data_IF_047206586858
#
_entry.id   IF_047206586858
#
_cell.length_a   1.000
_cell.length_b   1.000
_cell.length_c   1.000
_cell.angle_alpha   90.00
_cell.angle_beta   90.00
_cell.angle_gamma   90.00
#
_symmetry.space_group_name_H-M   'P 1'
#
loop_
_entity.id
_entity.type
_entity.pdbx_description
1 polymer ?
#
# COMPACT_ATOMS: atom_id res chain seq x y z
N UNK A 1 -1.21 35.47 -19.56
CA UNK A 1 -1.57 34.82 -18.65
C UNK A 1 -0.98 33.35 -18.76
N UNK A 2 0.42 33.63 -17.77
CA UNK A 2 0.46 31.89 -17.38
C UNK A 2 -0.34 31.12 -16.84
N UNK A 3 -1.28 30.08 -16.94
CA UNK A 3 -1.77 29.32 -15.99
C UNK A 3 -0.95 28.45 -15.60
N UNK A 4 -0.55 28.75 -13.95
CA UNK A 4 0.05 27.53 -13.29
C UNK A 4 -0.69 26.19 -13.51
N UNK A 5 0.48 25.20 -14.17
CA UNK A 5 -0.44 23.96 -13.98
C UNK A 5 0.06 23.58 -12.40
N UNK A 6 -1.36 23.11 -11.66
CA UNK A 6 -1.23 23.12 -10.76
C UNK A 6 -0.70 21.40 -10.74
N UNK A 7 0.48 21.25 -9.93
CA UNK A 7 1.31 20.49 -10.14
C UNK A 7 1.04 18.95 -9.39
N UNK A 8 0.40 18.08 -10.22
CA UNK A 8 -0.24 16.55 -9.98
C UNK A 8 0.40 16.12 -9.07
N UNK A 9 2.10 16.00 -9.85
CA UNK A 9 3.35 15.47 -8.69
C UNK A 9 3.10 15.93 -7.07
N UNK A 10 2.76 17.19 -6.84
CA UNK A 10 2.49 17.49 -5.60
C UNK A 10 1.63 17.16 -4.44
N UNK A 11 0.29 16.54 -4.84
CA UNK A 11 -0.42 15.97 -4.13
C UNK A 11 -0.57 14.12 -4.03
N UNK A 12 0.69 13.60 -5.13
CA UNK A 12 1.17 12.48 -4.93
C UNK A 12 2.22 12.21 -3.90
N UNK A 13 2.88 13.12 -3.88
CA UNK A 13 3.94 13.19 -3.15
C UNK A 13 3.73 13.24 -1.14
N UNK A 14 2.62 14.45 -1.25
CA UNK A 14 2.41 13.81 -0.05
C UNK A 14 2.29 12.54 0.88
N UNK A 15 1.04 11.78 0.46
CA UNK A 15 0.62 10.47 0.14
C UNK A 15 1.96 9.36 0.74
N UNK A 16 2.67 9.18 -0.65
CA UNK A 16 4.20 9.04 -0.51
C UNK A 16 5.07 9.20 0.04
N UNK A 17 5.05 10.27 0.84
CA UNK A 17 5.97 11.05 1.68
C UNK A 17 5.16 10.17 3.22
N UNK A 18 4.13 10.58 3.40
CA UNK A 18 3.88 9.78 4.64
C UNK A 18 3.66 8.21 4.84
N UNK A 19 3.54 7.45 3.78
CA UNK A 19 3.94 6.16 3.75
C UNK A 19 4.83 5.23 3.71
N UNK A 20 6.41 6.60 3.18
CA UNK A 20 7.44 6.13 3.17
C UNK A 20 8.54 6.88 3.47
N UNK A 21 8.31 7.39 4.73
CA UNK A 21 8.94 8.49 5.86
C UNK A 21 10.30 7.70 5.66
N UNK A 22 10.53 6.82 6.12
CA UNK A 22 12.04 6.12 6.19
C UNK A 22 12.95 7.08 6.08
N UNK A 23 13.09 7.59 4.49
CA UNK A 23 14.24 8.47 4.22
C UNK A 23 14.33 9.99 4.91
N UNK A 24 13.70 10.04 5.35
CA UNK A 24 13.34 11.31 6.13
C UNK A 24 14.08 11.60 7.46
N UNK A 25 14.32 10.30 7.82
CA UNK A 25 14.60 9.98 9.68
C UNK A 25 15.91 9.46 9.75
N UNK A 26 16.46 8.15 8.69
CA UNK A 26 17.20 7.71 8.76
C UNK A 26 18.75 8.27 10.22
N UNK A 27 19.03 9.56 9.45
CA UNK A 27 19.66 10.08 10.00
C UNK A 27 19.42 10.68 11.44
N UNK A 28 18.02 10.94 11.67
CA UNK A 28 17.09 11.36 13.00
C UNK A 28 17.59 10.63 14.12
N UNK A 29 16.86 9.40 13.33
CA UNK A 29 16.51 8.26 14.57
C UNK A 29 18.05 7.42 15.08
N UNK A 30 18.81 7.71 13.87
CA UNK A 30 20.16 6.60 13.99
C UNK A 30 21.03 7.76 14.79
N UNK A 31 21.18 8.84 14.61
CA UNK A 31 22.51 9.37 15.04
C UNK A 31 23.33 9.35 13.75
N UNK A 32 24.37 10.20 13.46
CA UNK A 32 24.95 10.08 12.28
C UNK A 32 26.38 9.06 12.61
N UNK A 33 26.65 8.97 13.40
CA UNK A 33 27.76 7.50 14.07
C UNK A 33 27.25 6.14 13.60
N UNK A 34 26.02 6.26 13.78
CA UNK A 34 25.19 4.41 13.98
C UNK A 34 24.84 4.43 13.14
N UNK A 35 24.47 4.74 12.03
CA UNK A 35 23.74 4.45 10.44
C UNK A 35 24.43 3.19 10.23
N UNK A 36 23.35 1.79 9.63
CA UNK A 36 23.63 0.71 9.39
C UNK A 36 24.57 0.59 7.63
N UNK A 37 24.99 -0.26 7.30
CA UNK A 37 25.25 -0.51 6.48
C UNK A 37 23.81 -0.23 5.25
N UNK A 38 23.06 -1.00 5.56
CA UNK A 38 22.05 -0.66 4.45
C UNK A 38 21.59 0.63 4.68
N UNK A 39 21.16 1.64 5.93
CA UNK A 39 20.55 2.76 6.02
C UNK A 39 21.66 3.46 4.95
N UNK A 40 23.23 3.33 5.04
CA UNK A 40 24.09 4.06 4.28
C UNK A 40 24.04 3.38 2.43
N UNK A 41 23.54 1.87 2.44
CA UNK A 41 23.03 2.05 1.00
C UNK A 41 21.82 2.75 0.52
N UNK A 42 20.91 2.88 1.54
CA UNK A 42 19.42 3.22 0.78
C UNK A 42 19.65 4.74 0.51
N UNK A 43 20.63 5.65 1.73
CA UNK A 43 20.97 6.91 0.97
C UNK A 43 21.80 7.06 0.26
N UNK A 44 22.15 6.56 -0.26
CA UNK A 44 23.48 6.66 -1.22
C UNK A 44 22.75 6.31 -2.92
N UNK A 45 21.78 4.98 -2.72
CA UNK A 45 21.54 4.73 -3.93
C UNK A 45 19.77 4.82 -4.10
N UNK A 46 19.17 5.11 -2.94
CA UNK A 46 17.61 5.49 -2.97
C UNK A 46 16.83 3.83 -2.95
N UNK A 47 15.92 3.59 -2.56
CA UNK A 47 14.82 2.67 -2.55
C UNK A 47 14.10 2.37 -4.02
N UNK A 48 14.39 1.29 -4.54
CA UNK A 48 14.27 0.71 -5.79
C UNK A 48 12.47 0.25 -5.80
N UNK A 49 11.81 0.54 -6.10
CA UNK A 49 10.26 0.13 -6.19
C UNK A 49 9.54 -0.33 -7.41
N UNK A 50 8.97 -1.62 -7.77
CA UNK A 50 8.73 -2.38 -8.98
C UNK A 50 7.65 -1.79 -9.02
N UNK A 51 7.16 -1.01 -10.22
CA UNK A 51 5.37 -0.84 -10.29
C UNK A 51 4.74 -2.21 -11.08
N UNK A 52 4.06 -1.82 -10.38
CA UNK A 52 2.95 -3.03 -10.89
C UNK A 52 1.48 -2.71 -11.17
N UNK A 53 0.99 -3.40 -12.35
CA UNK A 53 -0.17 -3.09 -12.56
C UNK A 53 -1.18 -4.24 -12.73
N UNK A 54 -2.31 -4.39 -13.45
CA UNK A 54 -3.50 -5.43 -13.35
C UNK A 54 -4.71 -4.96 -13.83
N UNK A 55 -4.97 -4.54 -15.64
CA UNK A 55 -6.07 -4.27 -16.28
C UNK A 55 -7.43 -4.86 -15.71
N UNK A 56 -8.09 -4.34 -15.42
CA UNK A 56 -9.57 -5.25 -14.50
C UNK A 56 -10.03 -5.84 -15.84
N UNK A 57 -10.03 -5.89 -17.05
CA UNK A 57 -10.57 -7.16 -17.88
C UNK A 57 -9.44 -8.19 -17.73
N UNK A 58 -8.32 -8.39 -16.92
CA UNK A 58 -7.84 -9.19 -16.69
C UNK A 58 -8.35 -10.39 -15.54
N UNK A 59 -9.47 -9.21 -14.70
CA UNK A 59 -9.93 -10.29 -13.63
C UNK A 59 -11.03 -11.10 -14.19
N UNK A 60 -10.92 -12.13 -14.40
CA UNK A 60 -11.92 -13.04 -15.08
C UNK A 60 -12.63 -13.49 -13.80
N UNK A 61 -13.98 -14.62 -14.21
CA UNK A 61 -14.57 -14.87 -13.05
C UNK A 61 -14.17 -15.91 -12.34
N UNK A 62 -13.28 -16.53 -13.72
CA UNK A 62 -12.39 -17.90 -13.34
C UNK A 62 -11.46 -17.88 -12.77
N UNK A 63 -10.53 -16.61 -12.81
CA UNK A 63 -9.61 -16.40 -11.90
C UNK A 63 -9.76 -16.10 -10.49
N UNK A 64 -11.04 -15.42 -10.35
CA UNK A 64 -11.81 -14.97 -8.63
C UNK A 64 -11.99 -16.53 -8.00
N UNK A 65 -12.62 -17.13 -8.82
CA UNK A 65 -13.12 -18.77 -8.48
C UNK A 65 -11.80 -19.27 -7.92
N UNK A 66 -10.55 -19.40 -8.98
CA UNK A 66 -9.74 -19.82 -8.55
C UNK A 66 -8.66 -19.24 -7.19
N UNK A 67 -8.92 -17.80 -6.53
CA UNK A 67 -8.32 -17.66 -5.57
C UNK A 67 -9.37 -17.68 -4.44
N UNK A 68 -10.46 -17.67 -4.38
CA UNK A 68 -11.52 -18.23 -3.53
C UNK A 68 -11.13 -19.18 -3.43
N UNK A 69 -11.27 -20.15 -4.21
CA UNK A 69 -10.78 -22.53 -3.91
C UNK A 69 -9.43 -22.26 -3.25
N UNK A 70 -8.55 -21.12 -3.18
CA UNK A 70 -7.18 -21.15 -2.17
C UNK A 70 -7.74 -20.56 -0.97
N UNK A 71 -8.55 -19.82 -0.54
CA UNK A 71 -8.77 -19.23 0.23
C UNK A 71 -9.76 -19.86 1.37
N UNK A 72 -10.49 -20.75 0.40
CA UNK A 72 -11.77 -21.60 1.35
C UNK A 72 -10.83 -22.60 2.25
N UNK A 73 -9.95 -23.35 1.52
CA UNK A 73 -9.09 -24.35 2.33
C UNK A 73 -8.54 -23.81 3.77
N UNK A 74 -8.71 -22.40 3.99
CA UNK A 74 -7.76 -22.18 4.86
C UNK A 74 -8.15 -21.04 5.65
N UNK A 75 -9.57 -20.82 5.54
CA UNK A 75 -10.54 -20.66 6.46
C UNK A 75 -10.64 -19.14 7.25
N UNK A 76 -10.91 -18.22 6.69
CA UNK A 76 -11.60 -17.08 7.39
C UNK A 76 -12.76 -16.56 6.26
N UNK A 77 -13.84 -16.36 6.95
CA UNK A 77 -14.47 -15.30 6.19
C UNK A 77 -14.81 -14.19 6.95
N UNK A 78 -14.18 -13.26 5.99
CA UNK A 78 -14.09 -11.82 6.88
C UNK A 78 -14.74 -11.15 5.82
N UNK A 79 -15.23 -10.40 6.88
CA UNK A 79 -15.64 -9.13 6.52
C UNK A 79 -15.25 -8.06 6.07
N UNK A 80 -15.56 -7.53 5.03
CA UNK A 80 -14.94 -5.81 4.47
C UNK A 80 -15.94 -5.16 4.31
N UNK A 81 -15.60 -4.03 5.42
CA UNK A 81 -16.44 -2.87 4.73
C UNK A 81 -15.16 -1.18 4.81
N UNK A 82 -15.50 -0.24 4.75
CA UNK A 82 -14.68 0.87 4.95
C UNK A 82 -14.97 1.20 6.12
N UNK A 83 -13.78 1.76 6.40
CA UNK A 83 -12.98 2.36 7.53
C UNK A 83 -13.75 3.52 7.93
N UNK A 84 -13.62 3.90 9.27
CA UNK A 84 -14.32 4.88 9.55
C UNK A 84 -13.23 5.81 10.97
N UNK A 85 -13.57 7.09 10.68
CA UNK A 85 -12.66 7.85 11.60
C UNK A 85 -12.03 7.18 12.86
N UNK A 86 -12.90 6.33 13.10
CA UNK A 86 -12.66 5.72 14.94
C UNK A 86 -11.99 4.36 14.74
N UNK A 87 -11.69 3.89 13.39
CA UNK A 87 -11.04 2.78 12.79
C UNK A 87 -9.50 3.11 12.99
N UNK A 88 -9.32 4.52 12.94
CA UNK A 88 -7.33 5.19 12.67
C UNK A 88 -7.11 4.34 13.74
N UNK A 89 -6.93 3.92 15.06
CA UNK A 89 -6.19 3.63 15.91
C UNK A 89 -5.84 2.40 15.28
N UNK A 90 -6.84 1.60 15.30
CA UNK A 90 -6.67 -0.12 14.94
C UNK A 90 -6.02 0.02 13.85
N UNK A 91 -6.50 0.66 12.70
CA UNK A 91 -5.55 0.52 11.54
C UNK A 91 -3.86 1.12 11.78
N UNK A 92 -3.78 1.65 12.77
CA UNK A 92 -2.21 2.52 12.94
C UNK A 92 -1.29 1.74 13.50
N UNK A 93 -2.16 0.49 14.49
CA UNK A 93 -1.67 -0.63 15.47
C UNK A 93 -1.40 -1.89 13.74
N UNK A 94 -2.49 -1.96 12.97
CA UNK A 94 -2.59 -3.34 12.24
C UNK A 94 -1.49 -2.72 11.51
N UNK A 95 -1.06 -1.54 10.80
CA UNK A 95 0.39 -0.85 10.17
C UNK A 95 1.06 -1.26 10.78
N UNK A 96 1.56 -0.83 11.69
CA UNK A 96 2.71 -0.62 12.50
C UNK A 96 3.70 -2.10 12.93
N UNK A 97 2.17 -3.15 13.36
CA UNK A 97 2.75 -4.52 13.40
C UNK A 97 2.69 -5.42 11.85
N UNK A 98 2.02 -5.32 11.04
CA UNK A 98 2.56 -5.93 9.65
C UNK A 98 3.86 -5.71 9.11
N UNK A 99 4.50 -4.22 9.35
CA UNK A 99 5.36 -3.84 8.70
C UNK A 99 6.99 -4.68 9.71
N UNK A 100 6.67 -5.03 10.52
CA UNK A 100 7.24 -6.12 11.39
C UNK A 100 7.35 -7.09 10.90
N UNK A 101 7.36 -7.94 10.25
CA UNK A 101 7.66 -9.36 9.29
C UNK A 101 7.78 -8.80 8.15
N UNK A 102 7.78 -7.22 7.64
CA UNK A 102 8.11 -7.08 5.81
C UNK A 102 9.77 -6.69 6.06
N UNK A 103 10.16 -7.36 4.97
CA UNK A 103 11.80 -6.96 4.23
C UNK A 103 11.77 -5.22 4.14
N UNK A 104 10.76 -4.66 3.75
CA UNK A 104 10.69 -3.33 3.34
C UNK A 104 10.94 -2.33 4.36
N UNK A 105 12.00 -1.64 4.46
CA UNK A 105 12.68 -0.85 5.47
C UNK A 105 11.13 0.32 5.86
N UNK A 106 11.10 0.58 7.16
CA UNK A 106 9.89 1.19 7.42
C UNK A 106 10.36 2.01 8.97
N UNK A 107 9.65 3.09 9.14
CA UNK A 107 9.25 3.75 10.37
C UNK A 107 7.95 3.52 10.60
N UNK A 108 7.59 3.30 11.76
CA UNK A 108 6.53 3.72 12.08
C UNK A 108 5.60 4.72 12.25
N UNK A 109 4.35 4.59 11.36
CA UNK A 109 3.52 5.79 11.15
C UNK A 109 2.66 6.44 12.46
N UNK A 110 2.09 7.31 12.86
CA UNK A 110 1.38 7.74 13.51
C UNK A 110 0.13 7.88 12.98
N UNK A 111 -1.18 8.09 14.28
CA UNK A 111 -2.52 7.84 13.45
C UNK A 111 -2.96 9.53 12.97
N UNK A 112 -2.16 10.78 13.51
CA UNK A 112 -1.81 11.87 12.83
C UNK A 112 -1.88 11.87 11.45
N UNK A 113 -1.11 11.17 11.05
CA UNK A 113 -0.47 10.81 9.82
C UNK A 113 -1.66 10.48 8.73
N UNK A 114 -1.80 8.92 9.54
CA UNK A 114 -2.72 8.09 8.96
C UNK A 114 -4.73 9.36 8.53
N UNK A 115 -4.50 9.53 9.65
CA UNK A 115 -5.80 10.90 9.74
C UNK A 115 -5.63 11.82 8.37
N UNK A 116 -4.60 12.35 8.19
CA UNK A 116 -4.22 13.31 6.92
C UNK A 116 -4.23 12.49 5.84
N UNK A 117 -4.14 11.31 5.76
CA UNK A 117 -4.07 10.59 4.27
C UNK A 117 -5.62 10.32 4.01
N UNK A 118 -6.47 9.77 5.49
CA UNK A 118 -8.27 9.15 5.93
C UNK A 118 -9.10 10.28 4.75
N UNK A 119 -8.24 11.59 5.45
CA UNK A 119 -9.07 13.16 4.93
C UNK A 119 -8.46 13.49 3.33
N UNK A 120 -7.92 13.00 3.00
CA UNK A 120 -7.86 13.34 1.56
C UNK A 120 -9.00 12.20 0.74
N UNK A 121 -10.11 13.37 -0.37
CA UNK A 121 -11.33 12.97 -0.87
C UNK A 121 -11.31 12.22 -1.97
N UNK A 122 -9.09 11.62 -2.36
CA UNK A 122 -9.43 10.76 -3.55
C UNK A 122 -9.14 9.28 -2.59
N UNK A 123 -9.07 9.32 -1.18
CA UNK A 123 -8.24 7.59 -0.73
C UNK A 123 -9.59 7.37 -0.06
N UNK A 124 -9.46 5.89 0.15
CA UNK A 124 -10.24 4.83 0.72
C UNK A 124 -9.73 3.47 1.39
N UNK A 125 -10.01 3.84 2.59
CA UNK A 125 -9.92 2.56 3.44
C UNK A 125 -10.78 1.73 3.87
N UNK A 126 -10.39 0.54 3.53
CA UNK A 126 -10.85 -0.72 3.70
C UNK A 126 -10.28 -1.69 4.80
N UNK A 127 -11.02 -2.11 5.65
CA UNK A 127 -10.59 -3.11 6.83
C UNK A 127 -11.67 -4.12 6.91
N UNK A 128 -10.35 -5.16 7.10
CA UNK A 128 -11.12 -6.45 7.22
C UNK A 128 -11.58 -7.55 8.41
N UNK A 129 -12.61 -7.26 8.84
CA UNK A 129 -12.56 -8.15 10.61
C UNK A 129 -12.84 -9.73 9.98
N UNK A 130 -12.56 -10.40 11.02
CA UNK A 130 -12.15 -12.27 10.99
C UNK A 130 -12.22 -11.96 12.36
N UNK A 131 -13.56 -13.18 12.53
CA UNK A 131 -14.04 -13.59 14.01
C UNK A 131 -13.64 -12.29 14.79
N UNK A 132 -14.52 -11.09 14.42
CA UNK A 132 -15.00 -10.06 15.64
C UNK A 132 -13.25 -9.54 15.72
N UNK A 133 -12.88 -9.44 15.29
CA UNK A 133 -11.33 -9.23 15.24
C UNK A 133 -11.12 -8.25 13.78
N UNK A 134 -10.33 -6.63 13.84
CA UNK A 134 -9.97 -6.46 12.56
C UNK A 134 -8.42 -7.09 12.60
N UNK A 135 -8.47 -7.12 11.89
CA UNK A 135 -6.79 -8.21 11.14
C UNK A 135 -6.47 -7.76 9.88
N UNK A 136 -7.08 -7.06 9.29
CA UNK A 136 -6.16 -6.04 7.93
C UNK A 136 -6.59 -4.65 7.54
N UNK A 137 -5.74 -4.29 6.90
CA UNK A 137 -6.88 -3.32 6.35
C UNK A 137 -5.83 -3.22 4.70
N UNK A 138 -6.66 -2.58 3.75
CA UNK A 138 -5.94 -1.91 2.45
C UNK A 138 -6.75 0.18 2.18
N UNK A 139 -5.54 0.53 1.81
CA UNK A 139 -5.58 2.18 1.37
C UNK A 139 -5.54 1.93 0.10
N UNK A 140 -6.59 2.76 -0.70
CA UNK A 140 -7.02 2.77 -1.75
C UNK A 140 -7.04 4.01 -2.52
N UNK A 141 -6.23 4.58 -3.37
CA UNK A 141 -6.47 5.75 -4.03
C UNK A 141 -6.78 6.15 -5.34
N UNK A 142 -7.23 6.60 -5.55
CA UNK A 142 -7.69 7.43 -7.39
C UNK A 142 -6.33 8.05 -8.05
N UNK A 143 -5.99 8.08 -8.82
CA UNK A 143 -4.63 8.87 -9.74
C UNK A 143 -4.59 8.74 -10.84
N UNK A 144 -3.81 9.68 -11.58
CA UNK A 144 -3.93 9.97 -13.12
C UNK A 144 -4.97 11.33 -13.32
N UNK A 145 -4.68 12.47 -14.64
CA UNK A 145 -5.32 13.14 -14.49
C UNK A 145 -6.99 13.49 -14.57
N UNK A 146 -7.76 12.23 -14.36
CA UNK A 146 -9.22 12.32 -14.36
C UNK A 146 -9.47 10.94 -13.72
N UNK A 147 -8.51 10.78 -12.46
CA UNK A 147 -8.85 9.45 -11.82
C UNK A 147 -9.13 8.13 -12.32
N UNK A 148 -8.39 7.94 -13.85
CA UNK A 148 -8.44 6.84 -14.48
C UNK A 148 -7.94 5.45 -14.15
N UNK A 149 -7.21 5.43 -12.81
CA UNK A 149 -6.48 4.42 -11.97
C UNK A 149 -6.97 4.18 -10.66
N UNK A 150 -6.62 3.02 -9.57
CA UNK A 150 -6.61 2.53 -8.93
C UNK A 150 -5.48 2.68 -8.25
N UNK A 151 -5.22 2.90 -7.17
CA UNK A 151 -3.73 2.62 -6.78
C UNK A 151 -3.89 1.53 -5.50
N UNK A 152 -3.38 0.80 -5.22
CA UNK A 152 -3.32 0.33 -3.12
C UNK A 152 -1.89 0.98 -2.98
N UNK A 153 -1.83 1.92 -2.14
CA UNK A 153 -1.51 2.90 -1.62
C UNK A 153 -0.66 2.18 -0.05
N UNK A 154 -1.35 1.11 0.17
CA UNK A 154 -1.12 0.37 1.56
C UNK A 154 -1.75 -0.45 1.43
N UNK A 155 -1.44 -1.88 1.95
CA UNK A 155 -2.10 -3.05 2.78
C UNK A 155 -1.31 -3.84 3.71
N UNK A 156 -1.81 -3.78 5.48
CA UNK A 156 -1.36 -4.68 6.47
C UNK A 156 -2.22 -5.81 6.54
N UNK A 157 -1.80 -6.88 7.11
CA UNK A 157 -2.25 -7.81 7.44
C UNK A 157 -1.91 -8.02 9.02
N UNK A 158 -2.26 -8.22 10.28
CA UNK A 158 -1.57 -8.83 11.13
C UNK A 158 -0.67 -10.06 11.28
N UNK A 159 0.26 -10.19 11.97
CA UNK A 159 1.10 -11.33 11.54
C UNK A 159 0.62 -12.59 11.81
N UNK A 160 -0.81 -12.75 12.92
CA UNK A 160 -1.20 -13.56 13.21
C UNK A 160 -2.49 -14.26 11.61
N UNK A 161 -2.63 -13.54 11.14
CA UNK A 161 -3.33 -13.99 9.80
C UNK A 161 -2.74 -13.77 7.99
N UNK A 162 -1.12 -13.52 8.77
CA UNK A 162 -0.66 -13.51 7.12
C UNK A 162 -0.75 -15.22 7.10
N UNK A 163 -0.47 -15.77 5.69
CA UNK A 163 -0.38 -16.75 4.76
C UNK A 163 -1.49 -17.61 4.78
N UNK A 164 -2.76 -16.94 5.68
CA UNK A 164 -4.00 -17.72 5.69
C UNK A 164 -5.40 -17.25 4.63
N UNK A 165 -4.56 -15.94 3.78
CA UNK A 165 -5.70 -16.00 2.64
C UNK A 165 -6.24 -14.28 3.00
N UNK A 166 -5.97 -13.56 4.27
CA UNK A 166 -6.65 -12.32 4.59
C UNK A 166 -6.02 -11.62 3.29
N UNK A 167 -5.05 -11.94 2.92
CA UNK A 167 -4.37 -10.43 2.11
C UNK A 167 -4.70 -10.82 0.53
N UNK A 168 -5.25 -11.85 0.11
CA UNK A 168 -5.92 -12.06 -1.13
C UNK A 168 -7.28 -11.31 -0.91
N UNK A 169 -8.11 -11.88 0.51
CA UNK A 169 -9.44 -11.35 0.35
C UNK A 169 -9.68 -9.76 0.60
N UNK A 170 -8.63 -9.28 0.96
CA UNK A 170 -8.63 -7.50 0.50
C UNK A 170 -8.04 -7.38 -0.75
N UNK A 171 -7.27 -7.95 -1.04
CA UNK A 171 -6.89 -7.72 -2.72
C UNK A 171 -8.09 -7.78 -3.50
N UNK A 172 -8.64 -8.91 -3.86
CA UNK A 172 -9.98 -8.75 -3.96
C UNK A 172 -11.19 -7.68 -3.70
N UNK A 173 -10.90 -7.40 -2.58
CA UNK A 173 -12.18 -6.38 -2.33
C UNK A 173 -11.36 -4.88 -2.86
N UNK A 174 -10.63 -4.55 -2.47
CA UNK A 174 -9.84 -3.30 -3.47
C UNK A 174 -10.10 -3.40 -5.06
N UNK A 175 -10.10 -4.65 -5.69
CA UNK A 175 -10.36 -4.68 -7.01
C UNK A 175 -11.88 -4.56 -7.44
N UNK A 176 -12.48 -5.23 -6.68
CA UNK A 176 -13.96 -4.59 -6.51
C UNK A 176 -14.41 -3.50 -6.90
N UNK A 177 -14.34 -2.94 -5.41
CA UNK A 177 -14.11 -1.64 -5.09
C UNK A 177 -14.00 -0.55 -6.28
N UNK A 178 -12.75 -0.47 -7.37
CA UNK A 178 -12.53 -0.01 -8.08
C UNK A 178 -13.10 -0.56 -9.80
N UNK A 179 -13.56 -1.68 -9.93
CA UNK A 179 -14.61 -2.41 -10.39
C UNK A 179 -16.12 -1.58 -10.56
N UNK A 180 -16.34 -1.32 -9.55
CA UNK A 180 -17.27 -0.93 -9.56
C UNK A 180 -17.68 0.70 -9.48
N UNK A 181 -16.39 1.29 -9.40
CA UNK A 181 -16.08 2.88 -10.00
C UNK A 181 -15.69 2.84 -11.10
N UNK A 182 -15.58 1.86 -12.43
CA UNK A 182 -15.24 1.56 -13.79
C UNK A 182 -13.61 2.29 -13.83
N UNK A 183 -12.71 1.80 -12.88
CA UNK A 183 -11.51 2.00 -13.24
C UNK A 183 -11.23 0.68 -14.22
N UNK A 184 -10.55 0.94 -15.34
CA UNK A 184 -9.76 0.33 -16.09
C UNK A 184 -8.44 -0.57 -15.86
N UNK A 185 -7.97 0.28 -14.46
CA UNK A 185 -6.48 -0.51 -14.23
C UNK A 185 -6.32 -0.15 -12.55
N UNK A 186 -5.52 -1.36 -12.43
CA UNK A 186 -5.03 -1.39 -10.73
C UNK A 186 -3.50 -1.42 -10.72
N UNK A 187 -2.55 -0.23 -9.62
CA UNK A 187 -1.40 -0.48 -9.55
C UNK A 187 -0.90 -0.16 -8.51
N UNK A 188 0.03 -0.90 -8.26
CA UNK A 188 0.70 -0.90 -6.93
C UNK A 188 2.03 -0.48 -6.91
N UNK A 189 3.00 -0.06 -6.26
CA UNK A 189 4.76 0.04 -6.02
C UNK A 189 4.60 -1.25 -4.71
N UNK A 190 5.45 -2.08 -5.16
CA UNK A 190 6.63 -2.90 -4.01
C UNK A 190 8.16 -3.12 -4.03
N UNK A 191 8.38 -2.92 -2.99
CA UNK A 191 9.63 -2.46 -2.92
C UNK A 191 10.24 -3.83 -3.04
N UNK A 192 11.70 -3.50 -4.60
CA UNK A 192 12.42 -5.23 -4.59
C UNK A 192 12.35 -5.91 -3.84
N UNK A 193 13.13 -5.56 -3.05
CA UNK A 193 14.08 -6.56 -1.76
C UNK A 193 12.52 -7.58 -1.05
N UNK A 194 11.79 -6.78 -1.39
CA UNK A 194 10.80 -7.74 -0.53
C UNK A 194 9.69 -8.43 -1.26
N UNK A 195 10.33 -10.02 -1.39
CA UNK A 195 9.83 -10.48 -2.52
C UNK A 195 8.90 -11.39 -1.94
N UNK A 196 8.30 -11.38 -0.57
CA UNK A 196 6.86 -11.84 -0.31
C UNK A 196 6.20 -11.15 -0.80
N UNK A 197 6.13 -9.88 -0.61
CA UNK A 197 5.12 -8.92 -1.43
C UNK A 197 4.81 -8.92 -3.03
N UNK A 198 5.93 -8.96 -3.19
CA UNK A 198 6.34 -9.17 -5.05
C UNK A 198 5.65 -10.80 -5.43
N UNK A 199 5.56 -11.81 -4.48
CA UNK A 199 5.20 -12.89 -4.94
C UNK A 199 3.39 -12.68 -4.54
N UNK A 200 3.15 -12.28 -3.50
CA UNK A 200 1.49 -12.04 -3.26
C UNK A 200 0.71 -11.00 -4.20
N UNK A 201 1.77 -9.85 -4.86
CA UNK A 201 1.14 -8.80 -5.81
C UNK A 201 1.00 -9.85 -7.19
N UNK A 202 2.15 -10.54 -7.54
CA UNK A 202 2.46 -11.31 -8.57
C UNK A 202 0.76 -12.72 -8.62
N UNK A 203 0.88 -13.21 -7.96
CA UNK A 203 -0.60 -14.17 -7.67
C UNK A 203 -1.93 -13.45 -7.34
N UNK A 204 -2.03 -11.98 -6.94
CA UNK A 204 -2.99 -11.45 -7.60
C UNK A 204 -3.04 -11.16 -9.03
N UNK A 205 -2.09 -11.49 -9.84
CA UNK A 205 -2.12 -11.60 -11.19
C UNK A 205 -1.80 -10.06 -11.58
N UNK A 206 -0.95 -9.21 -11.06
CA UNK A 206 -0.29 -8.16 -11.19
C UNK A 206 1.27 -8.46 -11.72
N UNK A 207 1.48 -7.24 -13.01
CA UNK A 207 2.32 -7.29 -13.52
C UNK A 207 3.01 -6.58 -13.91
N UNK A 208 4.67 -6.44 -13.47
CA UNK A 208 5.53 -5.54 -13.74
C UNK A 208 5.65 -4.25 -14.83
N UNK A 209 5.73 -3.42 -14.93
CA UNK A 209 5.72 -2.39 -16.23
C UNK A 209 6.36 -1.56 -16.20
N UNK A 210 7.41 -1.13 -14.81
CA UNK A 210 8.16 0.12 -14.71
C UNK A 210 8.81 -0.49 -13.44
N UNK A 211 9.86 0.49 -12.76
CA UNK A 211 10.81 0.88 -11.91
C UNK A 211 10.69 2.23 -11.37
N UNK A 212 10.92 3.04 -10.40
CA UNK A 212 11.11 3.95 -10.06
C UNK A 212 11.83 3.84 -8.70
N UNK A 213 13.23 4.71 -8.75
CA UNK A 213 14.15 5.13 -7.45
C UNK A 213 13.42 6.14 -6.77
N UNK A 214 13.23 5.81 -5.55
CA UNK A 214 12.66 6.95 -4.57
C UNK A 214 14.12 7.07 -3.76
N UNK A 215 14.59 8.96 -3.79
CA UNK A 215 15.54 9.12 -2.86
C UNK A 215 15.33 10.43 -2.13
N UNK A 216 16.37 10.50 -1.25
CA UNK A 216 16.28 11.47 0.20
C UNK A 216 15.26 12.98 -0.60
N UNK A 217 16.19 13.49 -1.26
CA UNK A 217 15.78 14.42 -2.26
C UNK A 217 14.23 14.19 -2.94
N UNK A 218 13.91 13.18 -3.31
CA UNK A 218 12.92 13.66 -3.69
C UNK A 218 11.39 13.48 -2.63
N UNK A 219 11.90 13.54 -1.27
CA UNK A 219 10.94 13.95 -0.05
C UNK A 219 11.14 14.80 0.40
N UNK A 220 12.34 15.81 0.17
CA UNK A 220 12.95 17.26 0.84
C UNK A 220 12.46 18.33 0.06
N UNK A 221 11.50 18.25 -0.56
CA UNK A 221 11.43 19.20 -1.70
C UNK A 221 9.63 19.79 -0.95
N UNK A 222 9.53 20.45 -0.76
CA UNK A 222 8.71 21.37 -0.14
C UNK A 222 8.04 22.60 -1.35
#
# INVERSE_FOLDING_TARGET
>A
MHKKKIDIKQKLHFKKKALRSYFLHIEKDSGKDNITALQKQILNNGMVYLQMRLPIEKITKEFENTLMGKIEKNIYRANIREAELNDLSIITDIYNKSWLTSSTPFRPIKRETLNQIFNDQNTVFLIANVYSSDGGFVILDFEGENNEYGVIAGMGVLPRFQGKGLGTILGMAAWNYFKEKGLKELRCEVYEDNKKSFNFIEGLNFKEFGRITYRKEDFELD
#
